data_IF_058268192734
#
_entry.id   IF_058268192734
#
_cell.length_a   1.000
_cell.length_b   1.000
_cell.length_c   1.000
_cell.angle_alpha   90.00
_cell.angle_beta   90.00
_cell.angle_gamma   90.00
#
_symmetry.space_group_name_H-M   'P 1'
#
loop_
_entity.id
_entity.type
_entity.pdbx_description
1 polymer ?
#
# COMPACT_ATOMS: atom_id res chain seq x y z
N UNK A 1 -13.87 -11.13 12.73
CA UNK A 1 -13.48 -12.42 14.06
C UNK A 1 -12.48 -11.12 15.19
N UNK A 2 -13.16 -10.91 16.63
CA UNK A 2 -12.78 -10.42 17.76
C UNK A 2 -11.47 -10.28 17.70
N UNK A 3 -10.81 -8.36 17.72
CA UNK A 3 -9.76 -8.23 18.15
C UNK A 3 -9.30 -9.12 19.72
N UNK A 4 -8.10 -9.74 19.61
CA UNK A 4 -8.02 -10.60 21.00
C UNK A 4 -6.33 -9.03 21.86
N UNK A 5 -6.31 -8.77 22.89
CA UNK A 5 -5.30 -8.13 23.54
C UNK A 5 -4.32 -7.52 23.08
N UNK A 6 -3.84 -8.58 22.24
CA UNK A 6 -2.17 -8.23 21.76
C UNK A 6 -2.47 -7.47 20.32
N UNK A 7 -3.45 -8.22 19.34
CA UNK A 7 -3.51 -7.18 18.32
C UNK A 7 -4.64 -5.92 18.69
N UNK A 8 -5.52 -5.55 19.81
CA UNK A 8 -5.79 -4.30 19.96
C UNK A 8 -4.13 -3.44 20.79
N UNK A 9 -3.49 -3.93 21.01
CA UNK A 9 -2.64 -3.66 21.55
C UNK A 9 -1.47 -2.82 20.32
N UNK A 10 -0.99 -3.64 19.44
CA UNK A 10 -0.20 -3.52 18.57
C UNK A 10 -0.87 -2.35 17.26
N UNK A 11 -2.17 -2.63 17.36
CA UNK A 11 -2.59 -1.43 16.26
C UNK A 11 -3.65 -0.45 16.92
N UNK A 12 -3.30 -0.52 18.42
CA UNK A 12 -3.94 0.87 19.21
C UNK A 12 -3.94 2.40 18.69
N UNK A 13 -3.23 2.89 17.58
CA UNK A 13 -3.34 3.87 16.99
C UNK A 13 -3.80 3.89 15.61
N UNK A 14 -3.73 3.20 14.99
CA UNK A 14 -4.97 2.43 13.97
C UNK A 14 -6.08 2.73 14.06
N UNK A 15 -6.77 1.59 15.49
CA UNK A 15 -8.02 1.98 15.93
C UNK A 15 -8.82 3.30 15.99
N UNK A 16 -7.96 4.49 16.55
CA UNK A 16 -8.51 5.41 16.52
C UNK A 16 -9.15 6.38 15.26
N UNK A 17 -8.81 5.50 14.20
CA UNK A 17 -8.99 6.56 12.62
C UNK A 17 -10.41 6.02 12.93
N UNK A 18 -11.51 6.49 12.51
CA UNK A 18 -13.02 6.60 12.40
C UNK A 18 -13.11 5.64 11.39
N UNK A 19 -12.12 5.93 10.46
CA UNK A 19 -12.43 5.16 8.96
C UNK A 19 -11.86 3.73 9.20
N UNK A 20 -11.25 3.16 10.23
CA UNK A 20 -10.37 2.12 10.33
C UNK A 20 -11.27 1.36 11.95
N UNK A 21 -11.38 1.73 12.64
CA UNK A 21 -11.83 1.27 14.12
C UNK A 21 -11.86 -0.20 13.89
N UNK A 22 -12.44 -0.87 15.36
CA UNK A 22 -12.12 -2.32 15.14
C UNK A 22 -12.62 -3.10 13.99
N UNK A 23 -13.90 -2.91 13.28
CA UNK A 23 -14.59 -3.76 12.57
C UNK A 23 -13.35 -3.30 10.69
N UNK A 24 -12.86 -1.75 10.80
CA UNK A 24 -11.70 -2.29 9.47
C UNK A 24 -10.37 -3.04 10.07
N UNK A 25 -9.91 -2.63 11.45
CA UNK A 25 -8.67 -3.87 11.52
C UNK A 25 -9.21 -4.88 11.56
N UNK A 26 -10.27 -5.79 11.50
CA UNK A 26 -10.41 -6.94 11.68
C UNK A 26 -10.88 -7.12 10.23
N UNK A 27 -11.14 -6.39 9.41
CA UNK A 27 -11.10 -6.46 7.44
C UNK A 27 -9.91 -6.91 7.15
N UNK A 28 -8.55 -6.14 7.88
CA UNK A 28 -7.55 -5.67 7.05
C UNK A 28 -6.44 -6.66 8.00
N UNK A 29 -7.08 -7.73 9.26
CA UNK A 29 -6.49 -9.18 8.97
C UNK A 29 -7.09 -10.12 8.35
N UNK A 30 -7.98 -10.02 7.78
CA UNK A 30 -8.51 -11.07 7.02
C UNK A 30 -8.29 -10.63 5.87
N UNK A 31 -7.32 -9.53 5.39
CA UNK A 31 -6.94 -8.92 4.31
C UNK A 31 -5.47 -10.06 3.71
N UNK A 32 -5.78 -10.62 2.79
CA UNK A 32 -4.78 -11.17 1.74
C UNK A 32 -4.39 -10.27 0.35
N UNK A 33 -2.97 -10.72 0.19
CA UNK A 33 -2.54 -9.16 -1.13
C UNK A 33 -1.51 -10.30 -1.96
N UNK A 34 -1.31 -10.32 -2.86
CA UNK A 34 -0.13 -10.67 -3.87
C UNK A 34 0.82 -9.71 -4.75
N UNK A 35 1.99 -9.70 -5.25
CA UNK A 35 2.03 -8.96 -6.29
C UNK A 35 1.53 -9.05 -7.49
N UNK A 36 1.09 -7.91 -8.06
CA UNK A 36 0.43 -8.39 -9.19
C UNK A 36 1.55 -8.65 -10.61
N UNK A 37 0.74 -8.90 -11.66
CA UNK A 37 1.65 -9.37 -13.04
C UNK A 37 2.78 -7.98 -13.31
N UNK A 38 3.76 -8.06 -13.30
CA UNK A 38 4.80 -7.15 -13.71
C UNK A 38 4.44 -5.56 -13.19
N UNK A 39 4.63 -5.41 -12.00
CA UNK A 39 4.71 -4.31 -11.32
C UNK A 39 6.44 -4.79 -10.54
N UNK A 40 6.78 -3.27 -10.30
CA UNK A 40 7.82 -3.33 -9.84
C UNK A 40 8.62 -3.58 -8.95
N UNK A 41 9.47 -4.36 -8.45
CA UNK A 41 9.88 -5.29 -7.23
C UNK A 41 9.95 -4.43 -5.93
N UNK A 42 10.74 -3.30 -6.28
CA UNK A 42 10.96 -2.33 -5.18
C UNK A 42 9.62 -1.63 -4.79
N UNK A 43 8.73 -1.08 -5.91
CA UNK A 43 7.77 -0.32 -5.46
C UNK A 43 6.79 -1.54 -4.43
N UNK A 44 6.53 -2.97 -5.21
CA UNK A 44 5.79 -4.18 -4.20
C UNK A 44 6.42 -3.80 -3.13
N UNK A 45 7.74 -4.00 -3.01
CA UNK A 45 8.27 -4.25 -1.57
C UNK A 45 8.10 -3.82 -0.37
N UNK A 46 8.06 -2.04 -1.03
CA UNK A 46 7.33 -1.02 -0.07
C UNK A 46 5.90 -1.11 0.29
N UNK A 47 5.31 -1.57 -0.69
CA UNK A 47 3.80 -1.62 -0.51
C UNK A 47 3.30 -2.70 0.13
N UNK A 48 3.96 -3.73 0.16
CA UNK A 48 4.09 -4.89 1.09
C UNK A 48 4.71 -4.84 2.57
N UNK A 49 5.68 -4.23 2.92
CA UNK A 49 6.00 -3.29 4.27
C UNK A 49 4.61 -2.75 4.78
N UNK A 50 3.98 -1.83 3.94
CA UNK A 50 2.65 -0.77 4.60
C UNK A 50 1.71 -1.86 4.78
N UNK A 51 0.89 -2.70 4.10
CA UNK A 51 0.16 -3.72 3.96
C UNK A 51 0.58 -4.49 5.25
N UNK A 52 1.91 -5.44 5.77
CA UNK A 52 2.03 -5.74 7.06
C UNK A 52 1.98 -5.16 8.07
N UNK A 53 2.07 -4.22 7.98
CA UNK A 53 2.21 -3.35 9.18
C UNK A 53 0.60 -2.59 9.32
N UNK A 54 -0.25 -2.44 8.47
CA UNK A 54 -1.52 -2.56 9.02
C UNK A 54 -2.03 -3.50 9.03
N UNK A 55 -1.33 -5.21 9.19
CA UNK A 55 -2.15 -6.14 9.35
C UNK A 55 -2.24 -7.11 8.22
N UNK A 56 -2.38 -6.00 6.96
CA UNK A 56 -2.81 -7.54 6.17
C UNK A 56 -2.04 -8.30 5.53
N UNK A 57 -1.72 -9.75 5.69
CA UNK A 57 -1.08 -11.03 4.95
C UNK A 57 -0.66 -11.05 3.97
N UNK A 58 0.89 -11.41 3.14
CA UNK A 58 0.70 -11.65 1.94
C UNK A 58 0.62 -13.24 1.63
N UNK A 59 -0.19 -13.58 0.78
CA UNK A 59 -0.46 -14.58 0.41
C UNK A 59 -0.94 -14.92 -1.43
N UNK A 60 -0.84 -15.96 -2.02
CA UNK A 60 -0.94 -16.32 -3.67
C UNK A 60 -2.00 -16.06 -4.01
N UNK A 61 -2.94 -16.08 -3.29
CA UNK A 61 -4.18 -16.18 -3.29
C UNK A 61 -4.70 -15.20 -3.30
N UNK A 62 -4.41 -14.18 -2.41
CA UNK A 62 -4.68 -12.74 -2.28
C UNK A 62 -5.11 -11.90 -3.18
N UNK A 63 -5.61 -10.51 -2.87
CA UNK A 63 -5.98 -9.67 -3.92
C UNK A 63 -4.69 -9.13 -4.69
N UNK A 64 -4.73 -8.98 -6.04
CA UNK A 64 -3.10 -8.41 -6.86
C UNK A 64 -2.96 -7.31 -6.62
N UNK A 65 -2.26 -6.49 -5.93
CA UNK A 65 -1.62 -5.51 -5.83
C UNK A 65 -1.25 -4.59 -7.15
N UNK A 66 -1.97 -3.29 -7.68
CA UNK A 66 -2.01 -2.20 -8.01
C UNK A 66 -0.71 -1.19 -8.57
N UNK A 67 0.59 -2.27 -8.42
CA UNK A 67 1.63 -1.78 -8.40
C UNK A 67 2.25 -1.16 -9.58
N UNK A 68 2.63 -0.27 -10.10
CA UNK A 68 3.46 0.34 -11.29
C UNK A 68 4.32 0.12 -11.77
N UNK A 69 4.33 -0.30 -12.90
CA UNK A 69 5.24 -1.13 -14.20
C UNK A 69 6.76 -0.16 -13.82
N UNK A 70 8.04 -0.80 -13.71
CA UNK A 70 9.00 -0.19 -14.10
C UNK A 70 8.91 1.44 -15.24
N UNK A 71 8.12 1.26 -16.31
CA UNK A 71 8.13 2.32 -16.94
C UNK A 71 7.67 3.41 -16.80
N UNK A 72 6.86 3.23 -15.19
CA UNK A 72 5.72 4.09 -14.55
C UNK A 72 6.52 5.03 -13.84
N UNK A 73 7.43 3.85 -13.49
CA UNK A 73 8.69 4.77 -12.22
C UNK A 73 9.45 5.58 -12.47
N UNK A 74 10.03 4.87 -13.73
CA UNK A 74 10.94 6.08 -14.30
C UNK A 74 10.25 7.23 -14.52
N UNK A 75 8.80 7.10 -15.52
CA UNK A 75 8.87 8.46 -15.73
C UNK A 75 8.25 9.38 -14.41
N UNK A 76 8.00 8.95 -13.37
CA UNK A 76 7.50 9.63 -12.11
C UNK A 76 8.95 10.21 -11.59
N UNK A 77 9.99 9.15 -11.66
CA UNK A 77 11.39 9.31 -11.26
C UNK A 77 12.32 11.06 -11.99
N UNK A 78 12.08 10.93 -13.24
CA UNK A 78 12.78 11.67 -14.17
C UNK A 78 14.02 11.75 -14.45
N UNK A 79 14.51 10.87 -13.71
CA UNK A 79 16.24 10.16 -13.81
C UNK A 79 16.23 9.23 -13.07
N UNK A 80 17.67 8.10 -13.12
CA UNK A 80 17.43 7.35 -12.81
C UNK A 80 18.20 7.34 -11.20
N UNK A 81 18.79 8.53 -11.07
CA UNK A 81 19.23 8.63 -9.28
C UNK A 81 17.92 8.59 -8.60
N UNK A 82 17.00 8.80 -8.72
CA UNK A 82 15.42 9.23 -8.21
C UNK A 82 14.79 7.65 -8.20
N UNK A 83 14.90 6.83 -8.64
CA UNK A 83 14.49 5.88 -8.89
C UNK A 83 13.74 5.16 -7.44
N UNK A 84 14.72 5.25 -6.69
CA UNK A 84 14.71 4.48 -5.32
C UNK A 84 13.33 5.29 -4.36
N UNK A 85 13.88 6.48 -4.51
CA UNK A 85 12.54 7.39 -4.05
C UNK A 85 11.32 7.34 -4.65
N UNK A 86 11.38 7.17 -6.38
CA UNK A 86 10.17 7.09 -6.88
C UNK A 86 9.28 5.41 -6.47
N UNK A 87 10.34 4.63 -6.13
CA UNK A 87 9.98 3.26 -5.54
C UNK A 87 9.23 3.65 -4.50
N UNK A 88 9.59 4.56 -3.16
CA UNK A 88 9.21 4.24 -2.36
C UNK A 88 7.65 5.02 -2.24
N UNK A 89 7.45 6.18 -2.81
CA UNK A 89 6.24 6.98 -3.05
C UNK A 89 5.30 6.12 -4.09
N UNK A 90 5.35 5.65 -4.82
CA UNK A 90 4.57 4.44 -5.60
C UNK A 90 3.82 3.54 -4.76
N UNK A 91 5.24 2.66 -4.67
CA UNK A 91 4.46 1.66 -3.44
C UNK A 91 3.79 1.81 -2.32
N UNK A 92 4.20 3.11 -1.83
CA UNK A 92 3.18 3.44 -0.35
C UNK A 92 1.83 3.69 -1.05
N UNK A 93 1.38 5.00 -1.91
CA UNK A 93 0.35 4.98 -3.04
C UNK A 93 -0.39 3.80 -3.14
N UNK A 94 0.23 2.67 -3.68
CA UNK A 94 -0.23 1.25 -4.15
C UNK A 94 -0.67 0.48 -2.73
N UNK A 95 -0.44 0.75 -1.59
CA UNK A 95 -0.79 0.06 -0.37
C UNK A 95 -2.18 0.91 0.10
N UNK A 96 -1.80 2.42 0.17
CA UNK A 96 -2.75 3.16 0.67
C UNK A 96 -3.88 3.17 -0.21
N UNK A 97 -4.13 2.98 -1.91
CA UNK A 97 -5.12 2.44 -2.41
C UNK A 97 -5.93 0.68 -2.17
N UNK A 98 -4.83 -0.41 -2.04
CA UNK A 98 -5.32 -1.09 -1.56
C UNK A 98 -5.83 -1.27 -0.08
N UNK A 99 -5.44 -0.83 0.76
CA UNK A 99 -6.58 -0.29 2.16
C UNK A 99 -7.74 0.62 2.10
N UNK A 100 -7.91 1.58 0.94
CA UNK A 100 -8.78 1.83 1.27
C UNK A 100 -10.01 0.81 0.47
N UNK A 101 -9.84 0.08 -0.81
CA UNK A 101 -10.69 -0.82 -1.06
C UNK A 101 -10.77 -2.02 0.05
N UNK A 102 -9.90 -2.35 1.15
CA UNK A 102 -10.33 -3.40 2.26
C UNK A 102 -11.11 -2.21 3.00
N UNK A 103 -11.52 -1.44 3.27
CA UNK A 103 -11.33 -0.67 4.15
C UNK A 103 -13.09 -0.21 3.59
N UNK A 104 -13.07 -0.59 2.33
CA UNK A 104 -14.26 -0.12 1.46
C UNK A 104 -15.04 1.24 1.75
N UNK A 105 -13.86 2.40 1.61
CA UNK A 105 -13.83 3.80 2.21
C UNK A 105 -14.29 4.49 0.68
N UNK A 106 -13.30 3.94 -0.26
CA UNK A 106 -13.35 4.48 -1.54
C UNK A 106 -12.90 3.35 -2.91
N UNK A 107 -12.70 3.66 -3.97
CA UNK A 107 -12.58 2.95 -5.25
C UNK A 107 -10.92 3.25 -5.15
N UNK A 108 -9.94 2.24 -5.20
CA UNK A 108 -9.11 2.88 -5.48
C UNK A 108 -8.29 3.87 -6.92
N UNK A 109 -8.33 5.07 -6.65
CA UNK A 109 -7.47 5.95 -7.79
C UNK A 109 -6.26 5.49 -8.55
N UNK A 110 -5.84 6.17 -9.73
CA UNK A 110 -5.19 6.30 -10.24
C UNK A 110 -4.09 7.50 -10.05
N UNK A 111 -3.06 6.97 -9.96
CA UNK A 111 -1.47 7.84 -9.56
C UNK A 111 -1.80 8.92 -10.82
N UNK A 112 -1.61 10.30 -10.22
CA UNK A 112 -1.36 11.30 -10.82
C UNK A 112 -0.23 11.28 -12.02
N UNK A 113 -0.73 11.18 -13.65
CA UNK A 113 -0.27 11.14 -14.36
C UNK A 113 1.71 12.61 -14.62
N UNK A 114 0.92 13.83 -14.11
CA UNK A 114 1.99 15.12 -14.54
C UNK A 114 2.66 15.35 -13.31
N UNK A 115 2.26 14.30 -12.21
CA UNK A 115 3.48 14.23 -11.15
C UNK A 115 4.95 13.61 -11.68
N UNK A 116 5.95 14.48 -11.01
CA UNK A 116 7.24 13.83 -11.16
C UNK A 116 8.00 14.48 -9.96
N UNK A 117 9.49 13.66 -9.65
CA UNK A 117 10.13 13.69 -8.58
C UNK A 117 11.46 14.75 -9.42
N UNK A 118 11.58 15.74 -8.41
CA UNK A 118 12.29 16.46 -8.57
C UNK A 118 13.82 16.90 -7.92
N UNK A 119 15.29 17.32 -7.61
CA UNK A 119 16.26 17.09 -7.27
C UNK A 119 16.67 18.58 -7.37
N UNK A 120 15.35 19.49 -7.45
CA UNK A 120 15.50 21.21 -7.19
C UNK A 120 15.28 21.33 -5.61
N UNK A 121 16.38 21.63 -4.87
CA UNK A 121 16.24 22.06 -3.86
C UNK A 121 16.04 23.59 -2.88
#
# INVERSE_FOLDING_TARGET
MSLDATARRRYARQLLLAEIGEAGQERLLDSRFRSGAGGDADAYAVAADYLERAGCEADLRGAALRVPKRSSLLRFAGSSALLEPAALVLGAFSAVEHLKEVLGIAEAGEFPVELRLSDEA
#
